data_IF_813398050088
#
_entry.id   IF_813398050088
#
_cell.length_a   1.000
_cell.length_b   1.000
_cell.length_c   1.000
_cell.angle_alpha   90.00
_cell.angle_beta   90.00
_cell.angle_gamma   90.00
#
_symmetry.space_group_name_H-M   'P 1'
#
loop_
_entity.id
_entity.type
_entity.pdbx_description
1 polymer ?
#
# COMPACT_ATOMS: atom_id res chain seq x y z
N UNK A 1 11.66 -0.11 15.03
CA UNK A 1 12.70 -1.32 15.43
C UNK A 1 12.40 -2.11 14.64
N UNK A 2 12.71 -2.54 13.97
CA UNK A 2 12.64 -3.96 13.16
C UNK A 2 13.41 -5.00 13.37
N UNK A 3 13.01 -5.91 14.15
CA UNK A 3 13.08 -7.47 14.41
C UNK A 3 14.16 -8.01 12.78
N UNK A 4 15.22 -7.88 12.69
CA UNK A 4 16.08 -8.72 11.70
C UNK A 4 15.88 -10.01 12.11
N UNK A 5 15.53 -11.12 12.10
CA UNK A 5 15.49 -12.51 12.89
C UNK A 5 15.72 -13.13 11.41
N UNK A 6 17.77 -13.04 11.38
CA UNK A 6 18.44 -13.99 10.46
C UNK A 6 17.66 -15.50 10.51
N UNK A 7 17.39 -15.78 11.36
CA UNK A 7 16.87 -17.37 11.32
C UNK A 7 15.37 -17.55 11.58
N UNK A 8 14.25 -16.53 10.35
CA UNK A 8 12.95 -17.06 10.51
C UNK A 8 12.57 -18.48 10.43
N UNK A 9 13.40 -19.19 10.39
CA UNK A 9 12.95 -20.75 10.46
C UNK A 9 12.99 -21.02 11.86
N UNK A 10 13.40 -20.96 12.84
CA UNK A 10 13.20 -21.05 13.95
C UNK A 10 12.16 -20.31 14.68
N UNK A 11 11.77 -19.46 14.49
CA UNK A 11 10.42 -18.61 14.44
C UNK A 11 8.69 -19.44 14.09
N UNK A 12 9.00 -19.64 13.37
CA UNK A 12 8.08 -20.44 12.87
C UNK A 12 7.84 -21.87 13.09
N UNK A 13 9.07 -22.60 13.62
CA UNK A 13 9.21 -24.09 13.36
C UNK A 13 9.80 -24.04 15.15
N UNK A 14 9.67 -25.44 15.89
CA UNK A 14 10.28 -25.46 17.56
C UNK A 14 11.01 -25.83 16.52
N UNK A 15 11.87 -26.11 18.15
CA UNK A 15 13.62 -26.97 18.07
C UNK A 15 13.63 -28.53 17.53
N UNK A 16 12.02 -28.97 17.31
CA UNK A 16 12.25 -30.15 16.40
C UNK A 16 12.12 -29.78 15.05
N UNK A 17 11.68 -28.73 14.48
CA UNK A 17 11.47 -28.71 13.03
C UNK A 17 10.06 -28.79 12.97
N UNK A 18 9.11 -29.09 14.22
CA UNK A 18 7.55 -28.68 14.03
C UNK A 18 7.38 -27.53 14.51
N UNK A 19 6.09 -27.23 13.12
CA UNK A 19 5.97 -25.54 12.94
C UNK A 19 4.68 -25.31 14.57
N UNK A 20 5.54 -24.24 15.07
CA UNK A 20 4.81 -23.67 15.93
C UNK A 20 3.54 -23.27 16.60
N UNK A 21 3.17 -23.04 15.14
CA UNK A 21 1.40 -22.14 14.49
C UNK A 21 1.49 -22.72 13.37
N UNK A 22 0.36 -23.68 13.43
CA UNK A 22 -0.02 -24.07 12.19
C UNK A 22 -1.57 -23.54 11.28
N UNK A 23 -1.69 -22.06 12.36
CA UNK A 23 -2.79 -21.28 11.43
C UNK A 23 -2.80 -19.93 11.04
N UNK A 24 -1.34 -19.88 10.89
CA UNK A 24 -0.71 -18.12 11.23
C UNK A 24 -1.08 -17.40 9.77
N UNK A 25 -1.14 -16.36 10.00
CA UNK A 25 -1.53 -15.40 8.10
C UNK A 25 -0.36 -14.53 8.45
N UNK A 26 0.76 -14.07 7.75
CA UNK A 26 1.85 -13.07 7.96
C UNK A 26 1.92 -12.05 7.32
N UNK A 27 1.48 -10.75 7.66
CA UNK A 27 1.51 -9.34 6.93
C UNK A 27 3.22 -8.70 7.53
N UNK A 28 3.20 -8.75 6.41
CA UNK A 28 4.86 -7.74 6.53
C UNK A 28 4.99 -6.69 6.02
N UNK A 29 5.44 -5.40 7.05
CA UNK A 29 4.98 -3.86 6.95
C UNK A 29 6.32 -3.71 6.85
N UNK A 30 7.69 -4.15 6.54
CA UNK A 30 8.95 -3.55 6.32
C UNK A 30 9.38 -3.74 4.91
N UNK A 31 10.21 -2.47 4.50
CA UNK A 31 10.60 -2.13 3.34
C UNK A 31 11.81 -2.59 3.20
N UNK A 32 12.31 -3.24 1.83
CA UNK A 32 11.67 -3.29 0.48
C UNK A 32 10.50 -3.86 0.58
N UNK A 33 8.89 -3.87 0.43
CA UNK A 33 7.76 -4.48 0.86
C UNK A 33 7.90 -6.13 -0.16
N UNK A 34 7.89 -5.76 -1.05
CA UNK A 34 7.63 -7.49 -2.17
C UNK A 34 9.08 -8.21 -2.07
N UNK A 35 10.02 -7.94 -1.40
CA UNK A 35 11.02 -8.36 -0.89
C UNK A 35 11.30 -8.96 0.11
N UNK A 36 10.53 -8.26 1.15
CA UNK A 36 10.71 -8.84 2.34
C UNK A 36 9.07 -9.87 2.34
N UNK A 37 8.25 -9.28 1.59
CA UNK A 37 7.72 -10.95 1.31
C UNK A 37 7.29 -11.75 1.16
N UNK A 38 8.59 -11.74 0.40
CA UNK A 38 9.38 -13.44 -1.00
C UNK A 38 10.16 -13.34 0.48
N UNK A 39 10.75 -12.82 0.99
CA UNK A 39 11.57 -13.50 2.26
C UNK A 39 10.87 -14.40 3.16
N UNK A 40 9.71 -13.92 3.52
CA UNK A 40 8.92 -14.35 4.81
C UNK A 40 8.15 -15.51 3.89
N UNK A 41 7.47 -15.70 3.08
CA UNK A 41 6.91 -16.63 2.13
C UNK A 41 8.23 -18.02 1.82
N UNK A 42 9.49 -17.97 1.62
CA UNK A 42 10.67 -18.74 2.17
C UNK A 42 10.61 -19.04 3.39
N UNK A 43 10.74 -18.26 3.74
CA UNK A 43 11.55 -18.27 5.58
C UNK A 43 10.46 -19.22 6.63
N UNK A 44 8.99 -18.95 5.77
CA UNK A 44 7.80 -19.49 7.22
C UNK A 44 7.60 -21.00 6.34
N UNK A 45 7.65 -21.30 5.16
CA UNK A 45 6.93 -22.44 4.57
C UNK A 45 5.48 -22.79 4.64
N UNK A 46 4.58 -21.53 4.46
CA UNK A 46 3.42 -21.36 4.24
C UNK A 46 3.47 -21.25 3.12
N UNK A 47 2.01 -21.76 2.85
CA UNK A 47 1.38 -21.50 1.48
C UNK A 47 0.86 -19.97 1.25
N UNK A 48 1.01 -19.77 -0.10
CA UNK A 48 1.28 -18.51 -0.80
C UNK A 48 -0.07 -17.41 -0.22
N UNK A 49 -1.55 -18.00 -0.31
CA UNK A 49 -2.19 -17.48 0.46
C UNK A 49 -2.41 -17.19 1.97
N UNK A 50 -1.31 -17.50 2.36
CA UNK A 50 -0.90 -16.71 4.11
C UNK A 50 0.38 -16.14 4.36
N UNK A 51 0.77 -15.31 3.40
CA UNK A 51 1.70 -14.58 2.90
C UNK A 51 1.85 -13.41 2.45
N UNK A 52 1.21 -12.50 2.48
CA UNK A 52 0.96 -10.84 1.78
C UNK A 52 1.57 -9.86 2.74
N UNK A 53 1.97 -8.78 2.05
CA UNK A 53 2.28 -6.98 2.15
C UNK A 53 1.25 -6.55 2.19
N UNK A 54 1.46 -5.55 3.22
CA UNK A 54 0.42 -4.04 3.29
C UNK A 54 1.47 -3.11 2.78
N UNK A 55 1.28 -2.40 1.37
CA UNK A 55 1.68 -1.51 0.83
C UNK A 55 0.56 -0.66 0.39
N UNK A 56 -0.41 -0.74 -0.99
CA UNK A 56 -1.21 -0.07 -1.11
C UNK A 56 -2.28 0.57 -0.45
N UNK A 57 -2.37 -0.21 0.70
CA UNK A 57 -4.10 0.65 1.40
C UNK A 57 -3.27 2.12 2.42
N UNK A 58 -1.61 2.12 2.48
CA UNK A 58 -1.37 3.67 3.06
C UNK A 58 -0.95 4.63 2.14
N UNK A 59 -0.75 3.99 0.61
CA UNK A 59 -0.45 5.06 -0.06
C UNK A 59 -2.01 5.45 -0.56
N UNK A 60 -3.06 4.54 -0.97
CA UNK A 60 -4.28 5.09 -0.98
C UNK A 60 -4.30 5.71 -0.17
N UNK A 61 -4.43 5.54 1.02
CA UNK A 61 -4.98 6.73 2.38
C UNK A 61 -4.35 8.09 1.99
N UNK A 62 -3.29 8.00 2.22
CA UNK A 62 -2.09 9.44 1.73
C UNK A 62 -2.91 9.71 0.60
N UNK A 63 -3.13 9.36 -0.74
CA UNK A 63 -3.39 9.92 -1.95
C UNK A 63 -5.20 10.51 -1.52
N UNK A 64 -5.90 9.78 -0.82
CA UNK A 64 -7.09 10.42 -0.17
C UNK A 64 -6.74 11.50 0.54
N UNK A 65 -6.29 12.04 1.70
CA UNK A 65 -5.96 12.76 2.23
C UNK A 65 -5.76 14.18 1.34
N UNK A 66 -4.77 14.17 0.27
CA UNK A 66 -3.94 14.72 -0.37
C UNK A 66 -5.04 15.59 -1.06
N UNK A 67 -6.33 14.56 -2.04
CA UNK A 67 -7.15 15.25 -2.58
C UNK A 67 -8.28 15.57 -1.43
N UNK A 68 -8.44 15.28 0.10
CA UNK A 68 -9.50 15.83 0.74
C UNK A 68 -9.12 16.97 1.27
N UNK A 69 -7.62 17.22 1.43
CA UNK A 69 -6.90 18.75 2.12
C UNK A 69 -7.43 19.52 1.06
N UNK A 70 -6.74 19.14 -0.60
CA UNK A 70 -6.85 20.04 -1.76
C UNK A 70 -8.70 20.71 -2.14
N UNK A 71 -9.72 19.50 -1.91
CA UNK A 71 -11.14 19.79 -2.18
C UNK A 71 -11.47 20.41 -1.12
N UNK A 72 -11.33 20.23 -0.01
CA UNK A 72 -12.02 20.56 1.12
C UNK A 72 -13.24 20.01 1.80
N UNK A 73 -12.74 18.80 1.56
CA UNK A 73 -14.13 17.61 1.63
C UNK A 73 -13.49 16.74 2.54
N UNK A 74 -14.83 15.46 2.96
CA UNK A 74 -14.38 14.72 4.17
C UNK A 74 -13.00 13.39 3.30
N UNK A 75 -12.33 12.70 3.75
CA UNK A 75 -11.98 11.93 3.72
C UNK A 75 -12.59 10.11 3.28
N UNK A 76 -13.31 10.34 4.15
CA UNK A 76 -14.47 9.30 3.79
C UNK A 76 -15.48 9.13 2.79
N UNK A 77 -15.21 10.41 1.89
CA UNK A 77 -16.33 10.38 0.90
C UNK A 77 -15.47 10.35 -0.85
N UNK A 78 -14.10 10.08 -0.15
CA UNK A 78 -13.36 9.66 -1.54
C UNK A 78 -12.93 8.47 -1.22
N UNK A 79 -13.14 7.86 -2.87
CA UNK A 79 -12.61 6.37 -3.42
C UNK A 79 -11.58 6.59 -4.46
N UNK A 80 -10.62 6.38 -4.01
CA UNK A 80 -9.19 6.27 -4.82
C UNK A 80 -8.49 4.87 -4.87
N UNK A 81 -7.52 4.73 -6.22
CA UNK A 81 -7.07 3.59 -6.69
C UNK A 81 -5.86 3.93 -6.57
N UNK A 82 -4.60 3.66 -5.66
CA UNK A 82 -3.14 3.17 -5.99
C UNK A 82 -2.30 1.79 -6.51
N UNK A 83 -1.69 1.69 -7.77
CA UNK A 83 -1.39 0.38 -8.33
C UNK A 83 -0.13 0.58 -7.99
N UNK A 84 0.91 -0.13 -8.26
CA UNK A 84 2.23 -0.50 -8.04
C UNK A 84 3.00 -1.12 -6.62
N UNK A 85 4.62 -0.06 -6.69
CA UNK A 85 5.07 -0.40 -5.50
C UNK A 85 4.87 1.28 -4.46
N UNK A 86 5.77 1.44 -3.93
CA UNK A 86 6.24 2.93 -3.16
C UNK A 86 6.65 3.60 -3.54
N UNK A 87 6.29 4.81 -3.13
CA UNK A 87 7.05 6.07 -3.85
C UNK A 87 6.86 6.01 -5.06
N UNK A 88 8.37 6.14 -6.33
CA UNK A 88 8.17 6.52 -7.32
C UNK A 88 7.57 5.79 -8.05
N UNK A 89 7.57 4.01 -7.85
CA UNK A 89 6.83 2.96 -8.24
C UNK A 89 4.95 3.04 -8.04
N UNK A 90 4.80 4.17 -7.35
CA UNK A 90 3.02 4.37 -7.20
C UNK A 90 2.30 5.15 -8.37
N UNK A 91 1.63 4.27 -9.18
CA UNK A 91 1.01 4.30 -9.94
C UNK A 91 -0.95 5.27 -9.69
N UNK A 92 -1.01 6.20 -9.32
CA UNK A 92 -2.25 6.68 -9.02
C UNK A 92 -3.21 6.80 -10.05
N UNK A 93 -4.61 6.18 -9.99
CA UNK A 93 -5.23 6.20 -10.86
C UNK A 93 -6.55 7.07 -10.94
N UNK A 94 -6.18 8.22 -11.48
CA UNK A 94 -6.97 9.66 -11.29
C UNK A 94 -7.97 9.09 -11.85
N UNK A 95 -8.50 8.55 -12.94
CA UNK A 95 -9.16 8.56 -13.66
C UNK A 95 -10.64 7.57 -13.13
N UNK A 96 -10.25 6.93 -12.00
CA UNK A 96 -11.04 6.23 -11.08
C UNK A 96 -11.50 6.48 -10.11
N UNK A 97 -10.98 7.55 -9.45
CA UNK A 97 -11.01 8.21 -8.39
C UNK A 97 -12.03 9.53 -8.43
N UNK A 98 -12.95 9.16 -7.42
CA UNK A 98 -13.99 9.80 -7.23
C UNK A 98 -14.17 10.20 -5.80
N UNK A 99 -14.98 11.67 -5.48
CA UNK A 99 -15.63 12.43 -4.45
C UNK A 99 -17.01 12.41 -4.26
N UNK A 100 -17.84 11.89 -3.12
CA UNK A 100 -18.90 11.23 -2.87
C UNK A 100 -19.83 10.56 -4.40
N UNK A 101 -18.97 9.77 -5.20
CA UNK A 101 -19.62 9.68 -7.02
C UNK A 101 -19.59 10.39 -7.57
N UNK A 102 -18.71 11.62 -7.55
CA UNK A 102 -18.84 12.77 -8.86
C UNK A 102 -17.02 12.54 -8.87
N UNK A 103 -16.77 11.96 -10.40
CA UNK A 103 -15.09 12.11 -10.80
C UNK A 103 -14.50 13.27 -10.52
N UNK A 104 -12.93 12.76 -10.26
CA UNK A 104 -12.36 13.99 -9.74
C UNK A 104 -11.98 14.84 -10.91
N UNK A 105 -12.08 14.40 -12.05
CA UNK A 105 -11.72 15.15 -12.97
C UNK A 105 -12.86 16.14 -13.40
N UNK A 106 -14.21 16.32 -12.48
CA UNK A 106 -15.08 17.38 -12.87
C UNK A 106 -15.03 18.26 -11.81
N UNK A 107 -14.34 17.72 -11.02
CA UNK A 107 -13.98 18.60 -9.75
C UNK A 107 -12.92 19.62 -9.81
N UNK A 108 -11.96 19.11 -10.26
CA UNK A 108 -10.59 19.62 -10.43
C UNK A 108 -10.62 20.88 -10.95
N UNK A 109 -10.12 21.92 -10.37
CA UNK A 109 -10.08 23.29 -11.11
C UNK A 109 -9.35 23.36 -12.95
N UNK A 110 -10.42 23.66 -13.54
CA UNK A 110 -9.57 23.75 -15.28
C UNK A 110 -8.02 24.43 -15.28
N UNK A 111 -8.38 25.80 -14.23
CA UNK A 111 -7.27 27.19 -14.14
C UNK A 111 -5.95 26.33 -13.84
N UNK A 112 -6.05 25.16 -13.04
CA UNK A 112 -5.02 24.75 -12.29
C UNK A 112 -4.05 23.91 -13.21
N UNK A 113 -3.28 24.13 -14.23
CA UNK A 113 -2.71 23.58 -15.21
C UNK A 113 -3.03 22.64 -16.03
N UNK A 114 -2.25 22.30 -17.03
CA UNK A 114 -2.60 21.71 -18.20
C UNK A 114 -1.81 20.58 -18.25
N UNK A 115 -1.40 19.95 -16.93
CA UNK A 115 -1.17 18.75 -16.52
C UNK A 115 -1.36 17.94 -15.57
N UNK A 116 -2.52 18.89 -14.87
CA UNK A 116 -3.26 18.66 -13.50
C UNK A 116 -2.96 16.84 -13.16
N UNK A 117 -3.27 15.84 -13.91
CA UNK A 117 -3.27 14.74 -13.33
C UNK A 117 -1.92 14.10 -12.93
N UNK A 118 -0.53 14.70 -13.39
CA UNK A 118 0.65 13.89 -13.09
C UNK A 118 1.63 15.16 -11.85
N UNK A 119 0.77 16.17 -11.69
CA UNK A 119 0.96 16.95 -10.27
C UNK A 119 0.23 16.30 -9.58
N UNK A 120 -0.57 15.85 -9.24
CA UNK A 120 -1.76 14.86 -8.61
C UNK A 120 -0.75 13.69 -8.50
N UNK A 121 -0.49 12.97 -9.34
CA UNK A 121 0.22 11.67 -9.08
C UNK A 121 1.98 11.70 -8.85
N UNK A 122 2.50 13.05 -8.94
CA UNK A 122 3.36 13.31 -8.29
C UNK A 122 3.45 13.88 -6.61
N UNK A 123 1.90 14.76 -6.31
CA UNK A 123 1.68 14.40 -5.14
C UNK A 123 1.63 13.62 -4.30
N UNK A 124 0.73 12.75 -4.46
CA UNK A 124 0.34 11.23 -4.42
C UNK A 124 1.92 10.51 -3.93
N UNK A 125 2.61 10.32 -4.83
CA UNK A 125 4.55 9.53 -4.75
C UNK A 125 5.58 10.57 -3.89
N UNK A 126 5.32 11.99 -3.27
CA UNK A 126 5.87 12.51 -2.12
C UNK A 126 4.87 12.32 -0.75
N UNK A 127 3.63 11.80 -0.48
CA UNK A 127 3.12 11.63 0.37
C UNK A 127 3.45 10.44 0.87
#
# INVERSE_FOLDING_TARGET
MTYYLPNAHHCFSDRAGGKIFTKLIIMPVTNPLDAMVQNVYESSGFPRNRVFGMAGVLDTARFRTFIAEELNVSVEDIQAFVLGGHGDDMVPLVRFTNVGGIPLSELWPKKRSTNWSNALAAAAARS
#
